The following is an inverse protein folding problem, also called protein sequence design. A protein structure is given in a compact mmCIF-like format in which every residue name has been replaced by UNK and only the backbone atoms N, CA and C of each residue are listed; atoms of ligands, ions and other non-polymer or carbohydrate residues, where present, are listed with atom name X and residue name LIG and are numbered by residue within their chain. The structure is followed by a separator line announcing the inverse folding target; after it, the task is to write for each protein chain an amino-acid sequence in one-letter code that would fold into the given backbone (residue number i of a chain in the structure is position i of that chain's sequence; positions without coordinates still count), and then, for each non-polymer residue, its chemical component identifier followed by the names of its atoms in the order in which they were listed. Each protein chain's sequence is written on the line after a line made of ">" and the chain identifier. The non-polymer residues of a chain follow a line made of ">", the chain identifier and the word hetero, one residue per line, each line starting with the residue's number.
data_IF_369657297202
#
_entry.id   IF_369657297202
#
_cell.length_a   1.000
_cell.length_b   1.000
_cell.length_c   1.000
_cell.angle_alpha   90.00
_cell.angle_beta   90.00
_cell.angle_gamma   90.00
#
_symmetry.space_group_name_H-M   'P 1'
#
loop_
_entity.id
_entity.type
_entity.pdbx_description
1 polymer ?
#
# COMPACT_ATOMS: atom_id res chain seq x y z
N UNK A 1 11.64 -51.71 -28.44
CA UNK A 1 12.54 -52.16 -27.27
C UNK A 1 11.83 -53.57 -27.02
N UNK A 2 13.04 -54.51 -26.57
CA UNK A 2 12.93 -55.79 -26.44
C UNK A 2 12.60 -56.16 -24.99
N UNK A 3 10.96 -56.84 -25.22
CA UNK A 3 10.01 -57.33 -24.02
C UNK A 3 11.06 -57.65 -22.76
N UNK A 4 12.35 -58.18 -22.84
CA UNK A 4 13.01 -58.43 -21.07
C UNK A 4 13.19 -57.49 -20.91
N UNK A 5 13.49 -56.05 -21.96
CA UNK A 5 14.27 -55.10 -21.15
C UNK A 5 13.27 -54.44 -20.08
N UNK A 6 11.64 -54.40 -20.47
CA UNK A 6 10.57 -53.55 -19.83
C UNK A 6 10.50 -54.47 -18.68
N UNK A 7 10.32 -55.92 -18.55
CA UNK A 7 10.35 -56.74 -17.85
C UNK A 7 11.26 -56.84 -16.68
N UNK A 8 12.58 -56.42 -16.66
CA UNK A 8 13.98 -55.92 -15.77
C UNK A 8 13.74 -54.24 -14.83
N UNK A 9 12.97 -53.53 -15.95
CA UNK A 9 12.83 -52.18 -15.68
C UNK A 9 11.52 -52.04 -14.71
N UNK A 10 10.56 -52.66 -14.78
CA UNK A 10 9.27 -53.14 -13.60
C UNK A 10 9.64 -53.84 -12.30
N UNK A 11 10.79 -54.83 -12.73
CA UNK A 11 11.16 -55.69 -11.55
C UNK A 11 12.26 -54.68 -10.25
N UNK A 12 12.75 -53.63 -11.14
CA UNK A 12 13.46 -53.21 -10.44
C UNK A 12 13.03 -51.63 -9.54
N UNK A 13 11.68 -50.88 -10.78
CA UNK A 13 10.94 -50.46 -9.86
C UNK A 13 9.91 -50.74 -8.58
N UNK A 14 9.29 -52.15 -8.58
CA UNK A 14 9.07 -52.79 -7.95
C UNK A 14 10.13 -53.24 -6.38
N UNK A 15 11.04 -53.95 -7.03
CA UNK A 15 12.21 -54.48 -5.83
C UNK A 15 12.50 -52.86 -5.26
N UNK A 16 12.70 -51.89 -5.36
CA UNK A 16 12.57 -49.91 -4.92
C UNK A 16 11.81 -49.43 -4.02
N UNK A 17 10.60 -49.76 -4.70
CA UNK A 17 9.11 -49.44 -4.00
C UNK A 17 8.88 -50.24 -2.42
N UNK A 18 9.50 -51.41 -2.82
CA UNK A 18 9.59 -52.76 -1.45
C UNK A 18 10.44 -51.97 -0.54
N UNK A 19 11.15 -51.50 -0.75
CA UNK A 19 12.60 -51.36 -0.27
C UNK A 19 12.37 -49.87 0.80
N UNK A 20 11.68 -49.17 -0.07
CA UNK A 20 11.13 -47.97 0.34
C UNK A 20 9.99 -48.27 1.36
N UNK A 21 9.30 -48.75 1.34
CA UNK A 21 7.82 -49.47 2.14
C UNK A 21 8.80 -49.68 3.83
N UNK A 22 9.51 -51.09 3.42
CA UNK A 22 10.37 -51.68 4.62
C UNK A 22 10.88 -50.62 5.55
N UNK A 23 11.94 -49.24 5.05
CA UNK A 23 12.42 -48.11 5.57
C UNK A 23 10.68 -47.48 6.13
N UNK A 24 10.14 -46.93 5.61
CA UNK A 24 9.51 -46.38 6.39
C UNK A 24 8.46 -46.96 7.62
N UNK A 25 8.93 -48.43 7.37
CA UNK A 25 8.18 -49.43 8.73
C UNK A 25 9.28 -49.73 9.94
N UNK A 26 10.28 -49.75 9.67
CA UNK A 26 11.51 -49.67 10.43
C UNK A 26 11.82 -48.12 11.31
N UNK A 27 11.15 -47.15 10.72
CA UNK A 27 10.88 -46.04 11.51
C UNK A 27 10.07 -45.48 12.18
N UNK A 28 8.86 -46.88 12.56
CA UNK A 28 7.38 -46.42 13.14
C UNK A 28 7.60 -47.82 14.57
N UNK A 29 8.65 -47.95 15.31
CA UNK A 29 8.88 -48.58 16.20
C UNK A 29 9.67 -48.31 17.02
N UNK A 30 9.05 -47.61 18.49
CA UNK A 30 9.77 -46.98 19.70
C UNK A 30 9.79 -45.25 19.30
N UNK A 31 8.54 -44.53 19.75
CA UNK A 31 8.58 -43.63 20.49
C UNK A 31 7.25 -43.54 20.76
N UNK A 32 7.09 -43.66 22.60
CA UNK A 32 6.02 -42.93 23.04
C UNK A 32 5.74 -41.40 22.59
N UNK A 33 4.98 -41.55 21.30
CA UNK A 33 4.50 -40.45 20.51
C UNK A 33 4.56 -39.25 21.85
N UNK A 34 5.20 -38.26 22.21
CA UNK A 34 5.23 -37.02 23.00
C UNK A 34 4.15 -36.29 21.71
N UNK A 35 2.79 -35.89 22.36
CA UNK A 35 2.04 -35.09 21.97
C UNK A 35 2.60 -33.69 21.33
N UNK A 36 2.58 -33.38 20.20
CA UNK A 36 2.95 -32.28 19.14
C UNK A 36 2.73 -30.69 20.57
N UNK A 37 3.84 -30.16 20.72
CA UNK A 37 3.84 -28.76 21.66
C UNK A 37 2.74 -27.84 21.25
N UNK A 38 1.91 -28.03 19.59
CA UNK A 38 1.12 -27.08 19.27
C UNK A 38 0.02 -27.97 19.63
N UNK A 39 0.06 -29.38 19.86
CA UNK A 39 -1.51 -29.43 20.51
C UNK A 39 -2.08 -29.44 21.76
N UNK A 40 -0.58 -29.41 22.84
CA UNK A 40 -1.23 -29.23 23.71
C UNK A 40 -1.23 -27.55 24.36
N UNK A 41 -0.36 -26.95 24.06
CA UNK A 41 -0.75 -24.99 23.63
C UNK A 41 -2.37 -25.02 23.92
N UNK A 42 -2.92 -23.80 24.85
CA UNK A 42 -3.91 -23.82 24.79
C UNK A 42 -4.20 -22.58 23.92
N UNK A 43 -5.79 -22.59 23.68
CA UNK A 43 -6.13 -21.65 21.98
C UNK A 43 -5.81 -20.42 22.21
N UNK A 44 -6.18 -19.39 23.64
CA UNK A 44 -6.06 -17.98 24.06
C UNK A 44 -4.43 -18.36 24.09
N UNK A 45 -3.24 -18.95 25.24
CA UNK A 45 -1.94 -18.81 24.20
C UNK A 45 -1.20 -18.44 22.84
N UNK A 46 -1.94 -19.94 22.37
CA UNK A 46 -1.84 -19.51 20.67
C UNK A 46 -2.21 -18.19 20.16
N UNK A 47 -2.99 -17.83 20.72
CA UNK A 47 -3.86 -16.73 20.00
C UNK A 47 -2.65 -15.39 19.99
N UNK A 48 -2.26 -15.75 21.49
CA UNK A 48 -1.54 -14.48 22.02
C UNK A 48 -0.13 -14.71 20.89
N UNK A 49 0.50 -15.45 21.31
CA UNK A 49 1.62 -15.71 20.74
C UNK A 49 1.95 -15.59 19.14
N UNK A 50 0.64 -16.08 18.66
CA UNK A 50 0.69 -15.29 17.10
C UNK A 50 0.56 -13.96 17.14
N UNK A 51 -0.25 -13.45 17.73
CA UNK A 51 -0.36 -12.17 17.43
C UNK A 51 0.41 -11.09 17.51
N UNK A 52 2.08 -11.32 18.38
CA UNK A 52 3.32 -11.39 18.57
C UNK A 52 3.85 -11.13 17.24
N UNK A 53 3.79 -12.10 16.10
CA UNK A 53 3.98 -12.23 14.91
C UNK A 53 4.06 -11.32 13.88
N UNK A 54 5.21 -11.13 12.90
CA UNK A 54 4.60 -11.07 11.70
C UNK A 54 4.06 -11.57 10.71
N UNK A 55 2.48 -11.04 9.90
CA UNK A 55 1.94 -12.14 9.16
C UNK A 55 2.41 -12.95 8.31
N UNK A 56 3.69 -12.17 7.82
CA UNK A 56 4.67 -13.20 7.02
C UNK A 56 5.30 -14.42 8.03
N UNK A 57 5.59 -14.21 9.20
CA UNK A 57 5.83 -15.25 10.28
C UNK A 57 4.79 -15.93 10.52
N UNK A 58 3.68 -15.94 10.31
CA UNK A 58 2.44 -16.53 11.06
C UNK A 58 1.90 -17.63 9.22
N UNK A 59 2.29 -17.17 8.19
CA UNK A 59 2.14 -18.12 7.00
C UNK A 59 3.34 -19.02 6.59
N UNK A 60 4.39 -18.50 7.35
CA UNK A 60 5.84 -19.73 7.56
C UNK A 60 5.35 -20.08 8.75
N UNK A 61 4.79 -19.92 9.95
CA UNK A 61 4.47 -21.29 10.97
C UNK A 61 3.36 -22.32 10.05
N UNK A 62 2.06 -21.56 9.58
CA UNK A 62 1.50 -22.56 8.48
C UNK A 62 1.81 -23.41 8.05
N UNK A 63 3.07 -23.32 7.14
CA UNK A 63 3.49 -24.38 6.48
C UNK A 63 4.80 -25.61 7.19
N UNK A 64 4.73 -25.22 8.54
CA UNK A 64 5.74 -26.30 9.47
C UNK A 64 5.07 -27.05 9.46
N UNK A 65 3.40 -27.44 10.46
CA UNK A 65 3.03 -28.79 10.71
C UNK A 65 1.42 -28.89 10.72
N UNK A 66 0.93 -29.88 9.81
CA UNK A 66 -0.33 -29.74 9.53
C UNK A 66 -1.19 -29.18 11.17
N UNK A 67 -0.72 -29.92 12.29
CA UNK A 67 -1.55 -29.42 13.42
C UNK A 67 -1.70 -27.96 13.48
N UNK A 68 -0.36 -27.08 13.50
CA UNK A 68 -0.74 -26.10 13.60
C UNK A 68 -1.13 -25.44 12.82
N UNK A 69 -1.13 -25.59 11.41
CA UNK A 69 -2.61 -25.33 9.91
C UNK A 69 -3.29 -25.08 10.64
N UNK A 70 -3.93 -26.38 10.65
CA UNK A 70 -5.53 -26.62 11.30
C UNK A 70 -6.26 -25.70 12.69
N UNK A 71 -5.32 -25.75 13.77
CA UNK A 71 -5.01 -24.86 14.58
C UNK A 71 -5.80 -23.27 14.33
N UNK A 72 -4.68 -22.50 13.40
CA UNK A 72 -4.88 -21.09 13.16
C UNK A 72 -5.59 -20.79 12.33
N UNK A 73 -6.24 -21.80 11.28
CA UNK A 73 -7.19 -21.70 10.18
C UNK A 73 -8.55 -21.81 11.53
N UNK A 74 -8.27 -22.50 12.01
CA UNK A 74 -9.95 -22.36 13.06
C UNK A 74 -9.66 -20.96 14.04
N UNK A 75 -8.58 -20.92 14.34
CA UNK A 75 -8.75 -19.77 15.71
C UNK A 75 -8.24 -18.16 14.38
N UNK A 76 -8.33 -17.85 13.31
CA UNK A 76 -7.80 -17.36 12.15
C UNK A 76 -9.10 -15.45 12.64
N UNK A 77 -9.97 -15.54 13.23
CA UNK A 77 -10.79 -14.55 13.74
C UNK A 77 -10.34 -13.97 14.89
N UNK A 78 -9.83 -14.98 15.63
CA UNK A 78 -9.49 -14.76 17.50
C UNK A 78 -7.79 -13.90 17.35
N UNK A 79 -7.02 -14.74 16.19
CA UNK A 79 -5.91 -14.26 15.65
C UNK A 79 -5.43 -12.74 15.40
N UNK A 80 -6.49 -12.47 14.42
CA UNK A 80 -6.62 -11.57 13.31
C UNK A 80 -7.35 -10.27 14.47
N UNK A 81 -8.12 -10.72 15.09
CA UNK A 81 -8.81 -9.55 16.04
C UNK A 81 -7.32 -9.20 17.49
N UNK A 82 -7.03 -10.27 17.82
CA UNK A 82 -5.54 -9.76 18.65
C UNK A 82 -4.45 -9.39 17.92
N UNK A 83 -4.29 -9.56 17.00
CA UNK A 83 -2.93 -9.06 15.88
C UNK A 83 -3.40 -7.92 15.87
N UNK A 84 -4.66 -7.44 15.26
CA UNK A 84 -5.08 -6.00 15.18
C UNK A 84 -4.99 -5.18 16.70
N UNK A 85 -5.36 -5.45 17.82
CA UNK A 85 -5.38 -4.88 19.02
C UNK A 85 -4.15 -4.71 19.61
N UNK A 86 -3.52 -5.42 19.40
CA UNK A 86 -1.62 -5.58 19.50
C UNK A 86 -1.22 -4.00 18.97
N UNK A 87 -1.43 -3.99 17.86
CA UNK A 87 -1.02 -2.84 16.63
C UNK A 87 -1.90 -1.48 17.03
N UNK A 88 -2.90 -1.72 17.56
CA UNK A 88 -3.50 -0.48 17.51
C UNK A 88 -3.71 0.13 19.05
N UNK A 89 -3.09 -0.16 20.09
CA UNK A 89 -2.91 0.48 21.44
C UNK A 89 -1.37 0.73 21.35
N UNK A 90 -0.98 2.04 21.96
CA UNK A 90 -0.06 2.31 22.66
C UNK A 90 0.68 1.47 23.23
N UNK A 91 1.44 0.46 22.77
CA UNK A 91 2.33 0.02 23.75
C UNK A 91 3.51 0.42 24.43
N UNK A 92 2.99 0.98 25.56
CA UNK A 92 4.06 1.65 26.59
C UNK A 92 5.03 0.20 26.99
N UNK A 93 5.87 -0.15 26.25
CA UNK A 93 7.45 -1.20 26.14
C UNK A 93 7.95 0.19 26.94
N UNK A 94 7.99 0.18 28.75
CA UNK A 94 9.05 0.80 29.29
C UNK A 94 9.98 -0.41 29.53
N UNK A 95 11.17 -0.30 28.13
CA UNK A 95 12.14 -1.39 28.60
C UNK A 95 12.69 -1.02 30.21
N UNK A 96 13.42 -2.17 30.72
CA UNK A 96 13.92 -2.05 32.22
C UNK A 96 15.37 -0.78 32.42
N UNK A 97 15.15 -0.25 31.11
CA UNK A 97 16.31 0.79 30.90
C UNK A 97 15.95 2.15 31.04
N UNK A 98 14.03 2.14 30.97
CA UNK A 98 13.61 3.32 31.13
C UNK A 98 13.81 4.22 29.42
N UNK A 99 13.87 3.51 28.50
CA UNK A 99 13.80 3.94 26.82
C UNK A 99 12.05 3.50 26.46
N UNK A 100 11.43 4.54 26.31
CA UNK A 100 10.11 4.23 25.52
C UNK A 100 10.23 3.65 24.04
N UNK A 101 10.25 2.38 23.36
CA UNK A 101 10.45 1.82 22.03
C UNK A 101 9.57 2.35 21.84
N UNK A 102 9.59 3.57 20.92
CA UNK A 102 8.58 4.20 20.12
C UNK A 102 8.25 3.54 19.30
N UNK A 103 6.57 3.19 18.85
CA UNK A 103 6.42 2.13 17.76
C UNK A 103 6.84 2.50 16.08
N UNK A 104 7.20 1.94 15.75
CA UNK A 104 8.21 2.56 13.90
C UNK A 104 7.03 2.77 13.37
N UNK A 105 6.61 3.98 12.62
CA UNK A 105 5.31 4.67 11.95
C UNK A 105 4.66 3.47 11.72
N UNK A 106 4.79 2.35 11.19
CA UNK A 106 4.64 1.23 10.42
C UNK A 106 3.82 0.29 10.91
N UNK A 107 3.98 0.29 12.69
CA UNK A 107 3.62 -0.73 13.41
C UNK A 107 2.54 0.25 14.16
N UNK A 108 2.21 0.86 14.00
CA UNK A 108 1.34 1.61 14.41
C UNK A 108 -0.23 1.11 13.25
N UNK A 109 -1.26 0.47 13.49
CA UNK A 109 -2.57 -0.02 12.28
C UNK A 109 -3.92 0.76 12.64
N UNK A 110 -3.77 1.80 14.20
CA UNK A 110 -5.06 2.45 14.09
C UNK A 110 -5.64 3.33 13.29
N UNK A 111 -4.78 4.04 12.63
CA UNK A 111 -5.17 4.79 11.73
C UNK A 111 -6.00 3.98 10.50
N UNK A 112 -5.09 3.20 9.72
CA UNK A 112 -5.90 2.48 9.00
C UNK A 112 -7.10 2.02 9.04
N UNK A 113 -6.74 1.12 10.28
CA UNK A 113 -8.10 0.13 10.67
C UNK A 113 -9.75 0.66 10.59
N UNK A 114 -9.26 2.52 10.67
CA UNK A 114 -10.36 3.14 10.99
C UNK A 114 -10.66 3.61 9.88
N UNK A 115 -10.30 3.60 8.90
CA UNK A 115 -10.56 4.20 7.22
C UNK A 115 -11.05 2.92 6.68
N UNK A 116 -10.64 1.62 6.97
CA UNK A 116 -11.28 0.33 6.05
C UNK A 116 -11.50 -0.37 7.71
N UNK A 117 -13.10 -0.53 7.83
CA UNK A 117 -13.43 -1.55 9.09
C UNK A 117 -13.70 -3.14 8.47
N UNK A 118 -13.25 -3.95 9.40
CA UNK A 118 -13.62 -5.27 8.56
C UNK A 118 -14.82 -5.47 7.91
N UNK A 119 -15.03 -6.28 6.95
CA UNK A 119 -15.97 -6.60 6.42
C UNK A 119 -17.17 -7.16 7.21
N UNK A 120 -18.74 -6.96 7.02
CA UNK A 120 -19.63 -7.17 8.08
C UNK A 120 -20.09 -8.44 7.84
N UNK A 121 -20.55 -9.52 8.85
CA UNK A 121 -20.84 -10.64 8.90
C UNK A 121 -21.67 -11.23 7.54
N UNK A 122 -21.16 -12.16 6.65
CA UNK A 122 -21.77 -13.18 5.97
C UNK A 122 -22.79 -13.35 6.12
N UNK A 123 -24.03 -13.27 6.35
CA UNK A 123 -25.75 -13.69 6.53
C UNK A 123 -25.76 -15.28 5.32
N UNK A 124 -25.59 -15.81 5.81
CA UNK A 124 -25.80 -17.25 5.31
C UNK A 124 -27.37 -17.68 5.28
N UNK A 125 -27.91 -17.95 4.76
CA UNK A 125 -29.43 -18.16 5.02
C UNK A 125 -29.40 -19.64 5.62
N UNK A 126 -28.48 -20.44 6.34
CA UNK A 126 -28.36 -21.48 7.18
C UNK A 126 -27.70 -21.34 8.32
N UNK A 127 -28.40 -20.96 9.26
CA UNK A 127 -27.89 -20.86 10.65
C UNK A 127 -27.97 -19.26 10.72
N UNK A 128 -28.21 -19.59 12.44
CA UNK A 128 -27.44 -17.80 13.14
C UNK A 128 -26.30 -17.69 12.67
N UNK A 129 -25.61 -17.08 11.79
CA UNK A 129 -24.18 -16.42 12.00
C UNK A 129 -23.71 -15.91 12.98
N UNK A 130 -22.74 -15.92 14.08
CA UNK A 130 -22.55 -14.91 14.80
C UNK A 130 -22.17 -13.48 14.22
N UNK A 131 -22.91 -12.50 14.69
CA UNK A 131 -23.42 -11.54 14.48
C UNK A 131 -22.03 -9.95 13.93
N UNK A 132 -20.49 -11.27 14.22
CA UNK A 132 -19.49 -10.79 14.44
C UNK A 132 -18.90 -9.99 12.79
N UNK A 133 -18.09 -8.92 12.81
CA UNK A 133 -17.36 -9.05 11.47
C UNK A 133 -15.96 -9.27 11.42
N UNK A 134 -15.78 -9.95 9.62
CA UNK A 134 -15.13 -11.01 9.42
C UNK A 134 -13.38 -10.47 9.44
N UNK A 135 -12.98 -10.41 11.10
CA UNK A 135 -11.59 -11.15 11.11
C UNK A 135 -10.86 -11.69 10.18
N UNK A 136 -9.74 -11.85 9.27
CA UNK A 136 -9.46 -12.64 8.47
C UNK A 136 -8.11 -12.24 8.49
N UNK A 137 -7.01 -12.96 8.32
CA UNK A 137 -5.75 -12.63 7.50
C UNK A 137 -5.42 -11.95 6.41
N UNK A 138 -6.94 -12.04 5.53
CA UNK A 138 -6.53 -11.42 4.23
C UNK A 138 -6.61 -9.72 4.30
N UNK A 139 -7.83 -9.56 5.38
CA UNK A 139 -8.10 -8.27 6.07
C UNK A 139 -6.67 -7.74 6.42
N UNK A 140 -6.12 -8.25 7.27
CA UNK A 140 -5.05 -7.66 8.04
C UNK A 140 -3.86 -7.36 6.83
N UNK A 141 -3.72 -8.57 5.99
CA UNK A 141 -3.07 -8.42 4.52
C UNK A 141 -3.04 -7.11 3.78
N UNK A 142 -4.25 -7.01 3.71
CA UNK A 142 -4.27 -5.50 2.82
C UNK A 142 -4.85 -4.47 3.88
N UNK A 143 -4.09 -4.18 4.96
CA UNK A 143 -4.54 -3.16 5.71
C UNK A 143 -3.09 -2.80 5.84
N UNK A 144 -2.62 -3.79 5.90
CA UNK A 144 -0.67 -3.92 5.96
C UNK A 144 0.03 -3.56 4.61
N UNK A 145 -0.73 -3.82 3.80
CA UNK A 145 0.01 -3.60 2.31
C UNK A 145 -0.81 -2.06 2.11
N UNK A 146 -1.69 -1.41 2.43
CA UNK A 146 -2.09 -0.29 2.24
C UNK A 146 -1.36 0.73 3.30
N UNK A 147 -1.67 0.49 4.75
CA UNK A 147 -1.15 1.18 5.40
C UNK A 147 1.01 1.32 4.73
N UNK A 148 1.76 0.39 4.58
CA UNK A 148 2.90 0.57 4.01
C UNK A 148 3.10 1.18 2.50
N UNK A 149 1.99 1.38 1.54
CA UNK A 149 1.80 1.74 0.84
C UNK A 149 1.45 3.17 1.13
N UNK A 150 0.94 3.61 1.89
CA UNK A 150 0.65 5.07 2.36
C UNK A 150 1.99 5.96 3.10
N UNK A 151 3.07 5.32 3.61
CA UNK A 151 3.85 5.44 4.29
C UNK A 151 4.99 5.84 3.16
N UNK A 152 5.30 4.73 2.40
CA UNK A 152 6.62 4.56 1.32
C UNK A 152 5.99 5.79 0.21
N UNK A 153 4.91 6.21 -0.13
CA UNK A 153 3.95 7.12 -0.95
C UNK A 153 4.25 8.59 -0.55
N UNK A 154 3.72 8.33 0.49
CA UNK A 154 4.32 9.71 1.51
C UNK A 154 6.10 10.37 1.59
N UNK A 155 6.81 9.30 1.93
CA UNK A 155 7.91 9.20 2.09
C UNK A 155 8.82 9.82 0.44
N UNK A 156 8.26 9.07 -0.35
CA UNK A 156 9.85 9.43 -1.87
C UNK A 156 8.30 10.46 -2.03
N UNK A 157 7.38 10.92 -2.47
CA UNK A 157 6.33 12.05 -2.66
C UNK A 157 7.06 13.34 -1.70
N UNK A 158 7.52 13.31 -0.82
CA UNK A 158 8.18 14.21 0.43
C UNK A 158 9.58 14.79 0.00
N UNK A 159 10.35 13.21 -0.63
CA UNK A 159 11.42 13.32 -0.77
C UNK A 159 11.91 14.29 -2.19
N UNK A 160 11.00 13.33 -3.23
CA UNK A 160 11.27 14.38 -4.37
C UNK A 160 10.70 15.82 -4.72
N UNK A 161 10.23 16.51 -3.55
CA UNK A 161 9.32 17.54 -3.52
C UNK A 161 10.24 18.37 -2.91
N UNK A 162 11.19 17.63 -1.75
CA UNK A 162 11.96 18.89 -1.14
C UNK A 162 13.32 18.75 -1.81
N UNK A 163 14.18 17.85 -2.32
CA UNK A 163 14.93 17.79 -3.39
C UNK A 163 14.81 18.47 -4.46
N UNK A 164 13.68 18.84 -5.35
CA UNK A 164 13.57 19.74 -6.34
C UNK A 164 13.36 21.29 -6.08
N UNK A 165 12.94 21.60 -4.47
CA UNK A 165 12.52 22.57 -3.58
C UNK A 165 14.21 23.05 -3.54
N UNK A 166 15.30 22.03 -3.26
CA UNK A 166 16.58 22.88 -2.77
C UNK A 166 17.54 22.91 -4.08
N UNK A 167 16.69 21.77 -4.94
CA UNK A 167 17.86 22.75 -6.26
C UNK A 167 17.33 23.68 -6.41
N UNK A 168 16.39 24.23 -6.49
CA UNK A 168 16.41 25.52 -7.22
C UNK A 168 17.31 27.01 -5.99
N UNK A 169 17.21 26.49 -4.61
CA UNK A 169 18.34 27.36 -3.78
C UNK A 169 19.46 26.85 -4.04
N UNK A 170 20.15 27.60 -4.74
CA UNK A 170 21.59 27.22 -4.52
C UNK A 170 22.55 27.51 -3.81
N UNK A 171 21.93 28.37 -2.35
CA UNK A 171 22.76 29.38 -1.32
C UNK A 171 23.02 28.14 -0.31
N UNK A 172 23.75 27.36 -0.30
CA UNK A 172 24.39 26.43 1.15
C UNK A 172 26.12 26.71 0.90
N UNK A 173 25.98 26.73 2.83
CA UNK A 173 26.99 27.32 3.28
C UNK A 173 28.25 25.84 3.89
N UNK A 174 27.66 24.94 3.95
CA UNK A 174 28.03 23.60 4.12
C UNK A 174 27.27 22.41 3.89
N UNK A 175 28.12 21.22 3.02
CA UNK A 175 27.70 19.40 2.85
C UNK A 175 27.02 19.15 4.32
N UNK A 176 27.01 18.86 5.49
CA UNK A 176 25.95 18.42 6.88
C UNK A 176 25.34 19.55 6.83
N UNK A 177 24.88 20.75 6.75
CA UNK A 177 23.64 21.41 6.98
C UNK A 177 22.86 20.98 6.23
N UNK A 178 23.27 20.74 4.46
CA UNK A 178 22.29 20.27 3.63
C UNK A 178 21.96 18.76 3.91
N UNK A 179 22.29 17.79 4.52
CA UNK A 179 21.86 16.89 4.84
C UNK A 179 20.90 17.02 5.74
N UNK A 180 21.21 17.71 7.10
CA UNK A 180 20.24 17.49 8.04
C UNK A 180 18.75 18.66 7.82
N UNK A 181 19.41 19.21 7.26
CA UNK A 181 18.21 20.10 6.63
C UNK A 181 17.39 19.35 5.84
N UNK A 182 17.73 18.57 4.58
CA UNK A 182 17.01 17.43 3.92
C UNK A 182 15.85 16.96 4.56
N UNK A 183 16.93 16.30 5.31
CA UNK A 183 16.35 14.78 6.43
C UNK A 183 15.25 15.30 7.29
N UNK A 184 15.11 16.25 7.95
CA UNK A 184 14.83 17.35 8.69
C UNK A 184 13.22 17.70 7.48
N UNK A 185 13.52 18.40 6.07
CA UNK A 185 12.35 18.84 5.53
C UNK A 185 11.43 17.53 4.87
N UNK A 186 12.16 16.38 4.60
CA UNK A 186 11.68 15.57 4.17
C UNK A 186 11.08 14.31 5.33
N UNK A 187 10.75 14.03 6.64
CA UNK A 187 10.93 14.35 7.41
C UNK A 187 9.25 14.80 8.24
N UNK A 188 9.21 15.94 8.21
CA UNK A 188 7.93 16.93 8.23
C UNK A 188 7.21 17.24 7.33
N UNK A 189 7.95 16.87 5.98
CA UNK A 189 6.77 17.13 4.76
C UNK A 189 6.17 15.59 4.97
N UNK A 190 6.58 14.31 4.98
CA UNK A 190 6.23 13.27 5.12
C UNK A 190 4.79 13.01 6.38
N UNK A 191 5.20 13.78 7.16
CA UNK A 191 4.48 13.79 8.57
C UNK A 191 3.10 14.51 8.34
N UNK A 192 3.04 15.18 7.70
CA UNK A 192 2.11 15.96 6.94
C UNK A 192 0.92 15.35 5.89
N UNK A 193 2.06 15.13 4.75
CA UNK A 193 1.31 13.72 3.32
C UNK A 193 0.78 12.19 4.13
N UNK A 194 1.20 11.96 5.24
CA UNK A 194 0.96 10.42 5.71
C UNK A 194 -0.72 9.82 5.33
N UNK A 195 -1.06 11.18 6.73
CA UNK A 195 -2.81 11.07 6.38
C UNK A 195 -3.37 11.22 5.14
N UNK A 196 -3.47 12.55 4.59
CA UNK A 196 -3.95 12.58 3.16
C UNK A 196 -3.66 11.71 2.28
N UNK A 197 -2.43 11.57 2.39
CA UNK A 197 -2.70 10.21 1.52
C UNK A 197 -3.29 8.79 1.54
N UNK A 198 -3.08 8.20 2.65
CA UNK A 198 -4.52 7.30 3.33
C UNK A 198 -5.33 7.84 3.03
N UNK A 199 -6.22 9.15 3.09
CA UNK A 199 -7.36 9.82 2.05
C UNK A 199 -7.88 9.21 0.71
N UNK A 200 -6.52 9.91 0.23
CA UNK A 200 -6.64 9.42 -1.56
C UNK A 200 -6.76 7.71 -1.48
N UNK A 201 -6.06 7.29 -0.88
CA UNK A 201 -6.49 5.48 -1.04
C UNK A 201 -7.98 5.50 -0.86
N UNK A 202 -8.35 5.47 0.67
CA UNK A 202 -9.62 5.42 1.30
C UNK A 202 -11.11 6.02 -0.06
N UNK A 203 -10.69 6.94 -0.26
CA UNK A 203 -11.59 7.67 -1.61
C UNK A 203 -11.42 6.67 -2.55
N UNK A 204 -10.30 6.71 -3.36
CA UNK A 204 -9.83 5.62 -4.82
C UNK A 204 -10.96 4.54 -4.60
N UNK A 205 -10.69 3.75 -3.43
CA UNK A 205 -11.15 2.33 -2.99
C UNK A 205 -12.61 2.01 -2.80
N UNK A 206 -12.92 2.79 -1.81
CA UNK A 206 -14.43 3.19 -2.09
C UNK A 206 -15.11 3.24 -2.95
N UNK A 207 -14.56 4.33 -3.94
CA UNK A 207 -15.38 4.81 -5.53
C UNK A 207 -15.36 3.85 -6.12
N UNK A 208 -14.16 2.97 -6.75
CA UNK A 208 -13.89 1.82 -7.78
C UNK A 208 -14.59 0.64 -6.36
N UNK A 209 -15.32 0.36 -5.10
CA UNK A 209 -16.02 -0.46 -4.82
C UNK A 209 -17.48 -0.45 -5.61
N UNK A 210 -17.54 1.05 -5.75
CA UNK A 210 -19.47 1.06 -6.00
C UNK A 210 -19.45 0.02 -7.39
N UNK A 211 -20.82 -0.29 -7.36
CA UNK A 211 -21.33 -1.59 -8.52
C UNK A 211 -21.38 -0.42 -9.37
N UNK A 212 -20.35 -0.37 -11.04
CA UNK A 212 -20.76 0.42 -12.01
C UNK A 212 -21.96 -0.72 -12.31
N UNK A 213 -22.76 0.60 -13.03
CA UNK A 213 -23.85 -0.16 -14.32
C UNK A 213 -23.23 0.05 -15.68
N UNK A 214 -23.00 -1.22 -16.33
CA UNK A 214 -22.35 -1.57 -17.60
C UNK A 214 -22.16 -0.37 -18.57
N UNK A 215 -23.23 0.07 -18.79
CA UNK A 215 -23.66 0.98 -19.89
C UNK A 215 -23.30 2.74 -19.60
N UNK A 216 -22.13 2.82 -20.54
CA UNK A 216 -22.26 4.61 -20.21
C UNK A 216 -23.21 5.18 -21.24
N UNK A 217 -24.38 5.48 -20.35
CA UNK A 217 -24.98 6.47 -20.47
C UNK A 217 -24.56 7.83 -20.08
N UNK A 218 -24.90 9.56 -20.74
CA UNK A 218 -24.65 10.62 -20.19
C UNK A 218 -24.80 10.39 -18.49
N UNK A 219 -26.00 9.93 -18.32
CA UNK A 219 -26.67 9.61 -17.08
C UNK A 219 -25.71 8.55 -16.44
N UNK A 220 -24.77 7.83 -16.75
CA UNK A 220 -23.15 7.36 -15.99
C UNK A 220 -22.56 8.04 -15.44
N UNK A 221 -22.27 9.29 -16.15
CA UNK A 221 -21.01 10.35 -15.60
C UNK A 221 -21.36 10.72 -14.24
N UNK A 222 -22.96 11.18 -14.35
CA UNK A 222 -23.65 12.23 -13.54
C UNK A 222 -24.09 11.01 -12.31
N UNK A 223 -24.05 9.86 -12.52
CA UNK A 223 -23.87 8.84 -11.16
C UNK A 223 -22.76 8.52 -10.54
N UNK A 224 -21.63 8.31 -11.46
CA UNK A 224 -20.26 8.74 -10.84
C UNK A 224 -19.92 9.88 -10.13
N UNK A 225 -20.23 10.63 -10.53
CA UNK A 225 -20.11 11.99 -9.80
C UNK A 225 -20.85 12.65 -8.93
N UNK A 226 -22.26 12.07 -8.96
CA UNK A 226 -23.07 12.09 -7.38
C UNK A 226 -22.60 10.87 -6.41
N UNK A 227 -22.01 10.01 -7.01
CA UNK A 227 -21.49 8.77 -5.99
C UNK A 227 -20.08 9.43 -5.34
N UNK A 228 -19.53 10.08 -5.81
CA UNK A 228 -18.02 10.60 -5.53
C UNK A 228 -18.45 11.64 -4.86
N UNK A 229 -19.52 12.62 -4.54
CA UNK A 229 -20.04 13.75 -3.40
C UNK A 229 -20.43 12.97 -2.45
N UNK A 230 -21.12 11.63 -2.69
CA UNK A 230 -21.64 11.29 -1.24
C UNK A 230 -20.40 10.79 -0.77
N UNK A 231 -20.07 10.16 -1.06
CA UNK A 231 -18.28 9.69 -0.68
C UNK A 231 -17.76 10.99 0.24
N UNK A 232 -17.35 11.87 -0.40
CA UNK A 232 -17.00 13.70 0.03
C UNK A 232 -17.72 14.32 1.10
N UNK A 233 -19.47 13.24 1.46
CA UNK A 233 -20.00 14.07 2.19
C UNK A 233 -19.48 13.01 3.74
N UNK A 234 -19.56 11.45 3.33
CA UNK A 234 -19.54 10.66 4.86
C UNK A 234 -18.28 11.11 5.49
N UNK A 235 -17.75 10.74 6.95
CA UNK A 235 -16.56 10.53 7.07
C UNK A 235 -15.47 10.02 6.59
N UNK A 236 -13.93 10.01 6.50
CA UNK A 236 -13.58 11.03 6.95
C UNK A 236 -13.48 12.21 6.20
N UNK A 237 -14.56 12.62 5.07
CA UNK A 237 -14.47 14.09 4.39
C UNK A 237 -15.47 15.16 4.71
N UNK A 238 -16.04 14.45 5.49
CA UNK A 238 -16.83 15.36 6.36
C UNK A 238 -16.47 16.73 7.27
N UNK A 239 -15.07 16.78 7.68
CA UNK A 239 -14.29 17.75 7.96
C UNK A 239 -14.04 17.92 7.10
N UNK A 240 -13.92 19.38 7.06
CA UNK A 240 -13.33 20.26 5.32
C UNK A 240 -11.98 20.39 5.90
N UNK A 241 -11.36 20.36 6.81
CA UNK A 241 -9.99 20.02 6.49
C UNK A 241 -9.62 19.44 6.12
N UNK A 242 -9.53 17.92 6.68
CA UNK A 242 -9.27 16.71 5.93
C UNK A 242 -9.33 16.61 4.95
N UNK A 243 -10.77 17.32 3.81
CA UNK A 243 -11.51 17.60 2.27
C UNK A 243 -9.94 18.40 1.86
N UNK A 244 -9.56 19.22 2.38
CA UNK A 244 -8.72 20.16 1.86
C UNK A 244 -7.41 19.70 1.68
N UNK A 245 -6.48 19.16 3.03
CA UNK A 245 -5.69 18.71 3.08
C UNK A 245 -5.26 17.63 2.13
N UNK A 246 -6.43 16.76 1.93
CA UNK A 246 -6.01 15.35 0.84
C UNK A 246 -6.48 15.63 -0.56
N UNK A 247 -7.12 17.27 -0.96
CA UNK A 247 -7.05 17.99 -2.29
C UNK A 247 -5.84 18.69 -2.26
N UNK A 248 -5.10 18.91 -1.43
CA UNK A 248 -3.71 19.79 -1.53
C UNK A 248 -2.83 18.56 -2.00
N UNK A 249 -2.86 17.53 -1.45
CA UNK A 249 -1.92 15.86 -1.34
C UNK A 249 -2.01 15.34 -2.57
N UNK A 250 -3.99 16.07 -3.47
CA UNK A 250 -3.98 15.09 -4.38
C UNK A 250 -3.13 15.91 -5.71
N UNK A 251 -3.16 17.31 -5.91
CA UNK A 251 -2.92 18.33 -6.06
C UNK A 251 -1.10 18.33 -6.24
N UNK A 252 -0.45 17.90 -5.40
CA UNK A 252 1.33 17.76 -5.27
C UNK A 252 1.36 16.82 -5.49
N UNK A 253 0.75 15.37 -5.62
CA UNK A 253 0.83 13.88 -6.03
C UNK A 253 0.48 14.02 -7.65
N UNK A 254 -0.51 14.38 -8.34
CA UNK A 254 -0.38 14.37 -9.68
C UNK A 254 0.27 15.45 -9.99
N UNK A 255 0.71 16.86 -10.07
CA UNK A 255 1.67 17.17 -10.03
C UNK A 255 3.61 17.05 -10.36
N UNK A 256 3.66 16.42 -9.38
CA UNK A 256 5.05 15.92 -9.29
C UNK A 256 5.15 14.46 -10.11
N UNK A 257 4.01 13.49 -10.19
CA UNK A 257 4.40 12.78 -11.28
C UNK A 257 4.12 13.25 -12.51
N UNK A 258 3.48 13.65 -12.85
CA UNK A 258 3.63 15.03 -14.43
C UNK A 258 4.64 15.24 -14.41
N UNK A 259 5.76 16.00 -13.65
CA UNK A 259 6.87 16.31 -13.62
C UNK A 259 8.24 15.22 -13.63
N UNK A 260 8.39 14.21 -13.18
CA UNK A 260 8.68 12.76 -13.26
C UNK A 260 8.65 12.34 -15.00
N UNK A 261 7.77 12.51 -15.32
CA UNK A 261 7.35 12.16 -16.93
C UNK A 261 7.78 13.16 -17.77
N UNK A 262 7.72 14.08 -17.37
CA UNK A 262 8.55 15.25 -17.98
C UNK A 262 10.15 14.82 -18.68
N UNK A 263 10.80 14.73 -19.88
CA UNK A 263 9.85 15.43 -21.07
C UNK A 263 8.99 14.19 -21.85
N UNK A 264 9.58 13.34 -21.19
CA UNK A 264 9.13 12.07 -22.10
C UNK A 264 8.01 11.70 -22.39
N UNK A 265 6.83 12.24 -21.96
CA UNK A 265 5.49 12.03 -21.80
C UNK A 265 4.89 13.54 -22.39
N UNK A 266 4.76 13.98 -23.08
CA UNK A 266 3.81 15.18 -23.61
C UNK A 266 2.75 15.51 -22.40
N UNK A 267 2.71 16.85 -22.13
CA UNK A 267 1.59 16.80 -20.85
C UNK A 267 0.27 17.00 -21.33
N UNK A 268 -0.38 16.94 -22.39
CA UNK A 268 -2.19 16.11 -22.89
C UNK A 268 -1.97 14.52 -22.86
N UNK A 269 -0.79 14.06 -22.60
CA UNK A 269 -0.93 12.78 -22.44
C UNK A 269 -0.59 11.99 -21.16
N UNK A 270 -0.07 12.69 -20.04
CA UNK A 270 0.10 12.48 -19.04
C UNK A 270 -1.18 12.98 -18.24
N UNK A 271 -2.65 13.86 -18.66
CA UNK A 271 -3.46 14.15 -17.46
C UNK A 271 -4.01 12.17 -17.95
N UNK A 272 -3.93 11.98 -19.38
CA UNK A 272 -5.04 10.38 -19.54
C UNK A 272 -4.12 9.09 -18.85
N UNK A 273 -2.82 9.17 -18.74
CA UNK A 273 -2.17 8.56 -17.88
C UNK A 273 -2.25 8.24 -16.31
N UNK A 274 -2.45 9.37 -15.48
CA UNK A 274 -2.86 9.92 -14.31
C UNK A 274 -4.03 9.57 -13.80
N UNK A 275 -5.08 9.80 -15.05
CA UNK A 275 -6.75 9.35 -14.80
C UNK A 275 -6.77 7.97 -14.87
N UNK A 276 -5.67 7.05 -15.68
CA UNK A 276 -5.65 5.86 -15.28
C UNK A 276 -5.06 5.00 -14.22
N UNK A 277 -4.03 5.76 -14.04
CA UNK A 277 -3.31 5.30 -12.75
C UNK A 277 -4.34 4.91 -11.39
N UNK A 278 -4.54 5.71 -10.89
CA UNK A 278 -5.22 6.57 -9.72
C UNK A 278 -6.91 5.48 -10.36
N UNK A 279 -6.83 5.13 -11.11
CA UNK A 279 -8.66 4.35 -11.18
C UNK A 279 -8.56 2.91 -11.40
N UNK A 280 -7.16 2.53 -12.29
CA UNK A 280 -6.90 0.97 -12.42
C UNK A 280 -5.68 0.06 -11.61
N UNK A 281 -4.99 1.46 -11.21
CA UNK A 281 -3.27 0.38 -11.08
C UNK A 281 -3.51 1.06 -9.15
N UNK A 282 -4.06 1.40 -8.69
CA UNK A 282 -3.98 1.71 -7.40
C UNK A 282 -2.85 2.62 -7.25
N UNK A 283 -2.83 3.30 -6.23
CA UNK A 283 -1.38 4.47 -5.76
C UNK A 283 -0.13 3.52 -5.70
N UNK A 284 -0.17 2.08 -5.69
CA UNK A 284 1.16 1.34 -5.56
C UNK A 284 1.69 1.48 -6.93
N UNK A 285 1.17 1.57 -7.93
CA UNK A 285 1.62 1.62 -8.99
C UNK A 285 2.73 3.45 -8.62
N UNK A 286 1.70 4.14 -8.28
CA UNK A 286 2.41 5.56 -8.45
C UNK A 286 3.85 5.58 -7.99
N UNK A 287 3.33 4.68 -6.23
CA UNK A 287 5.02 4.56 -5.43
C UNK A 287 5.90 3.66 -5.97
N UNK A 288 5.32 2.59 -6.89
CA UNK A 288 6.69 2.11 -7.86
C UNK A 288 7.44 3.20 -8.83
N UNK A 289 6.91 3.75 -9.28
CA UNK A 289 7.36 5.24 -9.76
C UNK A 289 8.18 5.75 -10.01
N UNK A 290 7.75 6.75 -8.23
CA UNK A 290 9.09 7.10 -7.56
C UNK A 290 9.82 6.31 -6.97
N UNK A 291 9.52 5.07 -6.59
CA UNK A 291 10.73 4.50 -6.43
C UNK A 291 11.77 4.07 -7.86
N UNK A 292 11.53 4.22 -8.54
CA UNK A 292 12.18 3.75 -9.63
C UNK A 292 13.10 5.50 -10.15
N UNK A 293 12.37 6.43 -10.33
CA UNK A 293 13.53 7.72 -10.29
C UNK A 293 14.01 7.63 -9.28
N UNK A 294 13.80 7.21 -7.64
CA UNK A 294 14.89 7.53 -6.58
C UNK A 294 16.10 6.37 -7.11
N UNK A 295 16.15 5.39 -7.77
CA UNK A 295 16.95 4.62 -7.89
C UNK A 295 17.61 4.92 -8.92
N UNK A 296 17.08 6.04 -9.90
CA UNK A 296 17.92 6.54 -11.18
C UNK A 296 19.04 7.73 -10.39
N UNK A 297 18.59 8.30 -9.36
CA UNK A 297 18.65 9.42 -9.21
C UNK A 297 20.56 8.73 -8.19
N UNK A 298 20.07 7.78 -7.41
CA UNK A 298 20.75 7.04 -6.53
C UNK A 298 22.00 6.08 -7.11
N UNK A 299 21.79 6.06 -8.87
CA UNK A 299 22.68 5.82 -9.79
C UNK A 299 23.34 6.52 -10.34
N UNK A 300 22.40 7.87 -10.57
CA UNK A 300 23.39 9.03 -11.14
C UNK A 300 24.79 9.22 -10.01
N UNK A 301 24.52 9.88 -8.80
CA UNK A 301 25.22 10.19 -7.75
C UNK A 301 26.21 9.07 -7.91
N UNK A 302 26.16 7.52 -7.79
CA UNK A 302 27.31 6.91 -7.81
C UNK A 302 28.33 6.89 -9.34
N UNK A 303 27.47 7.32 -10.51
CA UNK A 303 28.48 7.30 -11.65
C UNK A 303 29.10 8.60 -12.17
N UNK A 304 28.68 9.35 -11.06
CA UNK A 304 29.51 11.03 -11.24
C UNK A 304 30.62 10.80 -10.14
N UNK A 305 30.46 10.08 -9.19
CA UNK A 305 31.78 9.65 -8.50
C UNK A 305 32.59 9.11 -9.39
N UNK A 306 32.42 8.30 -10.27
CA UNK A 306 33.16 6.94 -10.61
C UNK A 306 33.69 7.25 -12.49
N UNK A 307 33.38 8.82 -12.65
CA UNK A 307 33.75 9.02 -14.06
C UNK A 307 32.70 7.94 -15.28
N UNK A 308 31.80 7.49 -14.66
CA UNK A 308 31.10 6.43 -15.66
C UNK A 308 29.94 6.94 -16.34
N UNK A 309 30.14 6.75 -17.73
CA UNK A 309 28.87 7.17 -18.54
C UNK A 309 27.54 7.14 -17.80
N UNK A 310 26.66 7.82 -18.07
CA UNK A 310 25.04 7.51 -16.93
C UNK A 310 24.23 7.06 -18.41
N UNK A 311 23.74 5.46 -17.59
CA UNK A 311 23.07 4.75 -18.25
C UNK A 311 22.23 5.58 -19.56
N UNK A 312 21.79 5.31 -20.46
CA UNK A 312 20.66 5.66 -21.92
C UNK A 312 18.97 5.05 -21.18
N UNK A 313 19.50 3.98 -21.02
CA UNK A 313 18.36 3.48 -20.02
C UNK A 313 18.00 3.43 -18.36
N UNK A 314 16.85 4.06 -18.48
CA UNK A 314 16.48 4.35 -16.90
C UNK A 314 15.80 3.47 -16.10
N UNK A 315 15.43 3.46 -15.17
CA UNK A 315 14.56 2.58 -14.00
C UNK A 315 12.94 3.28 -14.77
N UNK A 316 13.26 4.37 -14.55
CA UNK A 316 12.05 4.88 -14.73
C UNK A 316 11.40 5.03 -16.40
N UNK A 317 12.59 5.14 -17.16
CA UNK A 317 12.12 4.58 -18.55
C UNK A 317 11.47 3.33 -18.40
N UNK A 318 11.87 2.73 -18.03
CA UNK A 318 11.42 0.99 -17.99
C UNK A 318 10.47 1.00 -17.26
N UNK A 319 9.99 1.63 -16.04
CA UNK A 319 8.70 1.74 -15.55
C UNK A 319 7.39 2.35 -16.64
N UNK A 320 7.89 3.28 -17.40
CA UNK A 320 7.03 4.18 -18.22
C UNK A 320 6.69 2.80 -19.08
N UNK A 321 7.36 2.08 -19.94
CA UNK A 321 7.54 1.65 -20.84
C UNK A 321 6.71 0.35 -20.50
N UNK A 322 6.87 -0.24 -19.48
CA UNK A 322 6.12 -1.51 -18.79
C UNK A 322 4.29 -0.70 -18.71
N UNK A 323 4.52 -0.21 -18.42
CA UNK A 323 2.88 0.88 -18.21
C UNK A 323 2.65 1.05 -19.32
N UNK A 324 2.98 1.36 -20.12
CA UNK A 324 2.55 2.01 -21.59
C UNK A 324 2.04 0.28 -21.97
N UNK A 325 2.85 -0.60 -21.96
CA UNK A 325 2.43 -2.14 -22.49
C UNK A 325 0.89 -2.65 -21.89
N UNK A 326 1.14 -2.62 -20.23
CA UNK A 326 -0.29 -2.62 -19.40
C UNK A 326 -1.38 -1.77 -20.15
N UNK A 327 -1.14 -0.14 -20.66
CA UNK A 327 -2.35 0.12 -21.15
C UNK A 327 -2.36 -0.05 -22.68
N UNK A 328 -1.55 -0.68 -23.48
CA UNK A 328 -1.92 -1.04 -24.69
C UNK A 328 -3.06 -2.60 -24.59
N UNK A 329 -2.87 -3.64 -24.18
CA UNK A 329 -3.69 -4.42 -22.92
C UNK A 329 -4.96 -4.03 -22.82
N UNK A 330 -4.73 -2.90 -21.85
CA UNK A 330 -6.08 -2.33 -20.86
C UNK A 330 -7.09 -1.93 -22.44
N UNK A 331 -6.75 -1.10 -23.31
CA UNK A 331 -7.09 -0.31 -24.45
C UNK A 331 -7.60 -1.33 -25.38
N UNK A 332 -6.75 -2.32 -25.73
CA UNK A 332 -7.02 -3.98 -26.53
C UNK A 332 -8.24 -4.78 -25.93
N UNK A 333 -8.64 -4.79 -25.28
CA UNK A 333 -9.53 -5.09 -23.69
C UNK A 333 -10.86 -4.56 -24.14
N UNK A 334 -10.86 -3.76 -24.83
CA UNK A 334 -12.14 -2.70 -25.04
C UNK A 334 -12.87 -2.30 -24.19
N UNK A 335 -12.09 -2.73 -22.95
CA UNK A 335 -13.18 -2.47 -21.64
C UNK A 335 -13.71 -0.69 -21.10
N UNK A 336 -12.42 -0.11 -21.66
CA UNK A 336 -13.05 1.41 -21.30
C UNK A 336 -12.35 2.78 -21.96
N UNK A 337 -13.01 3.54 -22.08
CA UNK A 337 -12.37 4.93 -22.23
C UNK A 337 -11.57 5.31 -21.18
N UNK A 338 -10.75 5.39 -20.83
CA UNK A 338 -10.07 6.29 -19.60
C UNK A 338 -10.92 7.19 -18.87
N UNK A 339 -10.75 7.23 -17.94
CA UNK A 339 -12.10 8.83 -17.31
C UNK A 339 -10.65 9.80 -17.10
N UNK A 340 -10.97 10.80 -17.54
CA UNK A 340 -10.44 12.08 -17.43
C UNK A 340 -9.95 12.28 -15.86
N UNK A 341 -8.46 12.71 -15.82
CA UNK A 341 -8.08 12.93 -14.52
C UNK A 341 -9.05 13.78 -13.81
N UNK A 342 -9.70 15.28 -14.09
CA UNK A 342 -10.25 15.92 -13.28
C UNK A 342 -11.68 15.21 -13.03
N UNK A 343 -12.57 13.98 -13.49
CA UNK A 343 -13.76 13.11 -12.98
C UNK A 343 -13.00 11.92 -12.19
N UNK A 344 -11.53 12.04 -11.76
CA UNK A 344 -11.58 11.18 -10.71
C UNK A 344 -11.58 11.42 -9.11
N UNK A 345 -11.38 12.74 -9.29
CA UNK A 345 -11.11 13.62 -7.85
C UNK A 345 -11.67 15.02 -7.66
N UNK A 346 -11.19 15.80 -8.80
CA UNK A 346 -10.89 17.21 -8.61
C UNK A 346 -12.01 18.02 -8.80
N UNK A 347 -13.27 17.35 -9.61
CA UNK A 347 -14.62 17.73 -9.96
C UNK A 347 -15.26 17.80 -9.05
N UNK A 348 -15.40 16.17 -8.18
CA UNK A 348 -16.19 16.01 -7.04
C UNK A 348 -15.75 16.65 -6.01
N UNK A 349 -14.56 17.10 -5.86
CA UNK A 349 -13.85 17.91 -4.57
C UNK A 349 -14.24 19.72 -4.74
N UNK A 350 -13.81 19.83 -5.91
CA UNK A 350 -13.91 21.07 -6.24
C UNK A 350 -15.74 21.64 -6.16
N UNK A 351 -16.20 20.98 -6.12
CA UNK A 351 -17.90 21.07 -5.84
C UNK A 351 -18.41 21.01 -4.49
N UNK A 352 -17.71 20.12 -3.90
CA UNK A 352 -17.99 20.02 -2.42
C UNK A 352 -17.69 20.76 -1.57
N UNK A 353 -16.41 21.31 -1.77
CA UNK A 353 -15.21 22.47 -1.40
C UNK A 353 -16.50 23.77 -1.36
N UNK A 354 -16.53 24.00 -3.04
CA UNK A 354 -17.54 25.46 -2.92
C UNK A 354 -18.76 25.46 -2.25
N UNK A 355 -19.82 23.77 -2.20
CA UNK A 355 -20.68 23.81 -1.52
C UNK A 355 -20.76 24.02 -0.47
N UNK A 356 -19.57 23.98 0.87
CA UNK A 356 -18.83 24.27 1.84
C UNK A 356 -19.31 25.99 2.46
N UNK A 357 -18.25 26.43 1.17
CA UNK A 357 -18.29 28.19 1.12
C UNK A 357 -17.09 28.03 1.79
N UNK A 358 -16.09 26.88 1.35
CA UNK A 358 -14.68 26.99 1.61
C UNK A 358 -13.79 27.46 0.42
N UNK A 359 -14.22 28.27 -0.23
CA UNK A 359 -13.43 28.79 -1.78
C UNK A 359 -14.05 30.32 -1.48
N UNK A 360 -13.03 31.12 -1.46
CA UNK A 360 -11.40 31.05 -1.21
C UNK A 360 -11.13 29.91 0.02
N UNK A 361 -9.77 29.93 0.89
CA UNK A 361 -9.68 29.03 1.35
C UNK A 361 -7.84 29.42 2.18
N UNK A 362 -7.09 29.34 3.19
CA UNK A 362 -6.15 29.47 3.57
C UNK A 362 -5.67 28.30 2.83
N UNK A 363 -4.16 28.49 2.70
CA UNK A 363 -2.85 27.32 2.28
C UNK A 363 -2.34 26.67 3.63
N UNK A 364 -2.61 25.75 3.55
CA UNK A 364 -1.57 24.80 4.48
C UNK A 364 0.13 25.35 4.97
N UNK A 365 0.01 25.62 6.35
CA UNK A 365 1.49 25.88 6.72
C UNK A 365 2.65 25.53 6.34
N UNK A 366 3.54 26.19 5.87
CA UNK A 366 4.12 25.96 4.31
C UNK A 366 5.38 25.52 5.86
N UNK A 367 5.69 24.26 4.75
CA UNK A 367 6.87 23.15 5.76
C UNK A 367 8.33 23.86 5.51
N UNK A 368 9.10 24.35 6.52
CA UNK A 368 10.16 25.39 6.13
C UNK A 368 11.49 24.18 6.33
N UNK A 369 11.91 24.42 4.64
CA UNK A 369 12.94 23.56 4.22
C UNK A 369 14.31 24.51 4.67
N UNK A 370 14.07 25.64 5.32
CA UNK A 370 15.37 26.60 5.57
C UNK A 370 15.46 27.71 4.63
N UNK A 371 16.35 28.79 4.83
CA UNK A 371 16.41 30.14 4.25
C UNK A 371 15.45 30.60 2.72
N UNK A 372 14.30 30.48 2.95
CA UNK A 372 13.46 30.87 1.77
C UNK A 372 12.12 30.59 1.93
N UNK A 373 11.33 31.06 1.29
CA UNK A 373 9.64 30.34 1.04
C UNK A 373 10.32 28.97 0.80
N UNK A 374 9.08 28.08 2.05
CA UNK A 374 9.39 26.76 2.26
C UNK A 374 8.37 26.15 1.27
N UNK A 375 7.91 24.41 1.52
CA UNK A 375 6.97 24.05 0.72
C UNK A 375 5.71 23.62 1.32
N UNK A 376 4.92 24.87 0.18
CA UNK A 376 3.40 25.20 0.58
C UNK A 376 2.56 23.98 -0.05
N UNK A 377 1.33 22.97 0.68
CA UNK A 377 0.66 22.42 0.16
C UNK A 377 -0.69 23.39 -0.31
N UNK A 378 -0.61 23.29 -1.61
CA UNK A 378 -1.53 24.42 -2.24
C UNK A 378 -2.65 24.20 -3.24
N UNK A 379 -3.87 24.59 -3.77
CA UNK A 379 -4.20 24.58 -4.77
C UNK A 379 -4.63 25.92 -5.55
N UNK A 380 -5.15 25.48 -6.45
CA UNK A 380 -5.72 27.39 -7.27
C UNK A 380 -6.70 28.21 -6.76
N UNK A 381 -6.98 27.75 -5.47
CA UNK A 381 -8.34 28.10 -4.36
C UNK A 381 -7.40 28.59 -3.33
N UNK A 382 -6.71 28.56 -2.61
CA UNK A 382 -5.98 29.18 -1.70
C UNK A 382 -5.58 30.65 -1.85
N UNK A 383 -5.79 31.23 -0.75
CA UNK A 383 -5.39 32.78 -0.67
C UNK A 383 -3.61 33.00 -0.69
N UNK A 384 -3.48 33.88 -1.23
CA UNK A 384 -2.05 34.14 -1.23
C UNK A 384 -1.00 34.37 -0.06
#
# INVERSE_FOLDING_TARGET
>A
MSPAVIERVRSIIHRAKNSAKLRRRSTISSSTQKQSIWRKLPDSVLVKVLAQCELQDIYSLLLSCRVLRHRVSHLEYAISQAYLHHRTRPYQYITETGHELVPSVGDDLTFISSLFPPPPPQYTSTGPGDGLPEYSFGYLADLTRCWKTCIKLSYYLAEYVVHQHLQKDSLWSSKTEKEVVYSKGVGLLQSRLLSPVAYIIFFLETHASEPQSSTRSTNSQHQSLKSQQSILQQPPFNNTQTLLSTHHAMHLLCSSVRHLMAPDIASASTESWLGLLLTTSTLERIMEFFVAAAKDESVKVAAADANGHSPTWTNRMEFMWQMRRDWGEFVASGVLTPPKLSEVWFEAAQREICRRGAIPHECEEVVPVLHGPGVALRCEFCEE
#
